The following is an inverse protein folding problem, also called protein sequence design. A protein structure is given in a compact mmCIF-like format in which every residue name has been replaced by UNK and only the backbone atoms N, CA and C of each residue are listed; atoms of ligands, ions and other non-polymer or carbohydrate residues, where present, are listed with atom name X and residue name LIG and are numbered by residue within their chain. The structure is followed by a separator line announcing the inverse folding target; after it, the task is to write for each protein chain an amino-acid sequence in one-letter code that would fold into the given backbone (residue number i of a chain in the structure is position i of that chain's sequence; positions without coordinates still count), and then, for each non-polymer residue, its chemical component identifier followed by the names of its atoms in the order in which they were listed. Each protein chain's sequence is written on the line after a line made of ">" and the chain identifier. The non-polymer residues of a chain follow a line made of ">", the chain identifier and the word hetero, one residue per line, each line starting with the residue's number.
data_IF_148534226955
#
_entry.id   IF_148534226955
#
_cell.length_a   1.000
_cell.length_b   1.000
_cell.length_c   1.000
_cell.angle_alpha   90.00
_cell.angle_beta   90.00
_cell.angle_gamma   90.00
#
_symmetry.space_group_name_H-M   'P 1'
#
loop_
_entity.id
_entity.type
_entity.pdbx_description
1 polymer ?
#
# COMPACT_ATOMS: atom_id res chain seq x y z
N UNK A 1 10.67 42.15 38.38
CA UNK A 1 10.84 40.77 37.83
C UNK A 1 9.66 40.31 37.29
N UNK A 2 9.55 39.98 36.04
CA UNK A 2 8.74 38.78 35.31
C UNK A 2 9.51 38.06 34.38
N UNK A 3 9.45 37.00 34.87
CA UNK A 3 9.98 35.53 34.12
C UNK A 3 9.69 35.18 32.51
N UNK A 4 10.02 35.51 31.55
CA UNK A 4 9.24 35.35 30.61
C UNK A 4 10.19 34.17 29.87
N UNK A 5 9.03 32.67 30.06
CA UNK A 5 9.53 31.65 29.21
C UNK A 5 9.15 31.81 28.06
N UNK A 6 10.65 31.10 27.32
CA UNK A 6 10.17 31.01 25.71
C UNK A 6 9.77 30.10 25.31
N UNK A 7 9.21 30.00 24.08
CA UNK A 7 8.55 28.69 23.30
C UNK A 7 9.32 28.77 21.99
N UNK A 8 10.37 28.34 21.61
CA UNK A 8 11.11 28.19 20.03
C UNK A 8 10.27 26.97 19.76
N UNK A 9 9.34 27.61 18.37
CA UNK A 9 8.31 26.02 18.38
C UNK A 9 9.48 25.61 17.01
N UNK A 10 10.88 24.42 17.13
CA UNK A 10 11.43 23.89 16.32
C UNK A 10 10.67 22.76 15.69
N UNK A 11 10.35 23.60 14.26
CA UNK A 11 9.93 22.50 13.02
C UNK A 11 10.97 21.94 12.79
N UNK A 12 10.64 20.41 12.46
CA UNK A 12 11.48 19.37 12.90
C UNK A 12 10.62 18.97 11.62
N UNK A 13 11.06 19.13 10.06
CA UNK A 13 10.71 18.79 8.69
C UNK A 13 12.07 17.41 8.65
N UNK A 14 11.54 16.42 9.24
CA UNK A 14 12.12 15.47 8.44
C UNK A 14 11.51 14.93 7.63
N UNK A 15 11.91 15.74 6.39
CA UNK A 15 11.47 14.66 5.19
C UNK A 15 12.74 14.05 4.55
N UNK A 16 12.78 12.51 5.40
CA UNK A 16 13.34 11.71 4.19
C UNK A 16 12.35 11.56 3.27
N UNK A 17 12.69 12.17 1.89
CA UNK A 17 11.99 12.14 0.80
C UNK A 17 12.16 10.30 0.94
N UNK A 18 11.13 9.72 0.22
CA UNK A 18 10.92 8.63 0.00
C UNK A 18 11.33 8.48 -1.38
N UNK A 19 12.20 7.58 -2.07
CA UNK A 19 12.71 7.92 -2.81
C UNK A 19 12.06 7.49 -4.31
N UNK A 20 10.92 6.69 -3.65
CA UNK A 20 10.06 6.47 -4.92
C UNK A 20 8.80 6.41 -3.95
N UNK A 21 7.57 7.53 -4.65
CA UNK A 21 6.65 7.68 -4.10
C UNK A 21 5.22 7.42 -5.51
N UNK A 22 4.24 6.91 -5.17
CA UNK A 22 3.22 6.88 -6.08
C UNK A 22 2.24 6.88 -5.16
N UNK A 23 1.44 8.52 -5.76
CA UNK A 23 0.11 8.58 -4.94
C UNK A 23 -1.07 9.28 -5.46
N UNK A 24 -1.25 8.20 -6.50
CA UNK A 24 -2.26 8.66 -7.78
C UNK A 24 -2.98 9.78 -8.27
N UNK A 25 -1.71 11.07 -7.92
CA UNK A 25 -2.55 12.50 -8.25
C UNK A 25 -2.31 12.75 -9.52
N UNK A 26 -1.49 12.48 -10.49
CA UNK A 26 -1.31 12.64 -11.65
C UNK A 26 -1.78 11.37 -12.54
N UNK A 27 -2.97 12.26 -13.64
CA UNK A 27 -3.18 11.15 -14.56
C UNK A 27 -2.60 10.63 -15.53
N UNK A 28 -1.48 10.80 -16.00
CA UNK A 28 -0.40 10.43 -16.97
C UNK A 28 0.80 9.52 -16.58
N UNK A 29 0.90 9.35 -15.29
CA UNK A 29 2.09 8.72 -14.71
C UNK A 29 1.97 7.28 -14.23
N UNK A 30 0.47 6.40 -14.28
CA UNK A 30 0.46 5.01 -13.94
C UNK A 30 -0.26 4.54 -14.87
N UNK A 31 -0.27 3.30 -15.03
CA UNK A 31 -1.76 2.61 -15.38
C UNK A 31 -1.50 1.55 -14.32
N UNK A 32 -2.63 1.34 -14.17
CA UNK A 32 -3.72 0.44 -13.64
C UNK A 32 -5.04 -0.46 -13.56
N UNK A 33 -4.13 -1.85 -13.69
CA UNK A 33 -4.92 -2.91 -14.34
C UNK A 33 -5.25 -3.95 -13.34
N UNK A 34 -6.48 -4.51 -13.26
CA UNK A 34 -6.13 -6.31 -12.75
C UNK A 34 -5.84 -7.15 -13.56
N UNK A 35 -5.17 -8.50 -12.92
CA UNK A 35 -5.36 -9.74 -13.65
C UNK A 35 -6.17 -10.65 -13.55
N UNK A 36 -7.08 -10.78 -13.29
CA UNK A 36 -8.28 -11.38 -13.64
C UNK A 36 -9.75 -10.25 -14.18
N UNK A 37 -10.54 -11.20 -14.61
CA UNK A 37 -11.87 -10.60 -14.96
C UNK A 37 -12.89 -10.44 -13.82
N UNK A 38 -12.92 -10.79 -12.66
CA UNK A 38 -13.59 -11.04 -11.20
C UNK A 38 -12.70 -9.88 -10.37
N UNK A 39 -11.46 -9.51 -10.67
CA UNK A 39 -11.17 -8.25 -9.60
C UNK A 39 -10.55 -7.31 -10.57
N UNK A 40 -11.87 -5.99 -10.39
CA UNK A 40 -11.63 -4.79 -11.11
C UNK A 40 -10.91 -3.55 -9.87
N UNK A 41 -9.74 -2.90 -10.88
CA UNK A 41 -8.97 -2.02 -10.72
C UNK A 41 -8.89 -0.68 -11.12
N UNK A 42 -9.45 0.47 -10.81
CA UNK A 42 -9.08 1.23 -11.59
C UNK A 42 -8.57 2.60 -10.42
N UNK A 43 -8.45 4.06 -10.82
CA UNK A 43 -7.89 5.08 -9.82
C UNK A 43 -9.47 5.55 -10.03
N UNK A 44 -10.00 6.22 -9.07
CA UNK A 44 -11.24 6.73 -8.44
C UNK A 44 -10.91 8.01 -7.53
N UNK A 45 -12.13 8.59 -7.09
CA UNK A 45 -11.82 9.62 -6.01
C UNK A 45 -11.88 9.03 -4.85
N UNK A 46 -10.81 9.88 -3.77
CA UNK A 46 -10.66 8.87 -2.61
C UNK A 46 -11.94 8.66 -1.82
N UNK A 47 -12.73 7.64 -1.42
CA UNK A 47 -14.36 7.83 -0.60
C UNK A 47 -14.00 8.54 0.74
N UNK A 48 -12.65 8.41 1.44
CA UNK A 48 -12.47 8.88 2.70
C UNK A 48 -11.12 10.30 2.95
N UNK A 49 -11.06 11.40 2.52
CA UNK A 49 -10.14 12.22 2.36
C UNK A 49 -9.48 13.00 3.77
N UNK A 50 -9.54 11.94 4.85
CA UNK A 50 -8.88 12.35 6.11
C UNK A 50 -7.90 11.07 6.96
N UNK A 51 -7.30 11.33 8.10
CA UNK A 51 -6.72 10.72 8.85
C UNK A 51 -5.12 10.62 8.52
N UNK A 52 -4.33 9.63 7.74
CA UNK A 52 -3.59 9.17 7.21
C UNK A 52 -3.11 9.29 5.62
N UNK A 53 -4.32 9.45 4.95
CA UNK A 53 -4.79 9.73 3.50
C UNK A 53 -5.57 10.59 3.50
N UNK A 54 -4.68 11.97 3.11
CA UNK A 54 -5.20 13.55 2.44
C UNK A 54 -5.49 13.13 1.26
N UNK A 55 -5.46 12.15 0.06
CA UNK A 55 -5.44 12.47 -1.42
C UNK A 55 -6.62 12.61 -1.94
N UNK A 56 -6.68 13.62 -3.06
CA UNK A 56 -7.78 13.21 -4.12
C UNK A 56 -8.13 12.09 -4.60
N UNK A 57 -6.92 11.52 -4.98
CA UNK A 57 -7.19 10.44 -5.84
C UNK A 57 -6.57 9.09 -5.03
N UNK A 58 -7.33 8.12 -5.51
CA UNK A 58 -6.48 6.70 -4.93
C UNK A 58 -6.94 5.18 -6.03
N UNK A 59 -6.12 4.12 -5.81
CA UNK A 59 -6.85 3.32 -6.42
C UNK A 59 -8.23 2.24 -5.84
N UNK A 60 -9.02 2.23 -6.42
CA UNK A 60 -10.18 1.19 -6.38
C UNK A 60 -10.07 -0.42 -6.62
N UNK A 61 -10.35 -0.97 -6.00
CA UNK A 61 -10.13 -2.58 -6.10
C UNK A 61 -11.61 -3.19 -6.06
N UNK A 62 -12.24 -3.56 -7.00
CA UNK A 62 -13.24 -4.30 -6.64
C UNK A 62 -13.15 -5.92 -7.23
N UNK A 63 -13.53 -6.86 -5.62
CA UNK A 63 -13.31 -8.60 -5.96
C UNK A 63 -14.80 -8.52 -5.59
N UNK A 64 -15.75 -9.10 -7.15
CA UNK A 64 -16.54 -9.79 -7.32
C UNK A 64 -16.99 -10.84 -6.50
N UNK A 65 -17.99 -11.80 -6.26
CA UNK A 65 -18.54 -13.06 -6.18
C UNK A 65 -17.42 -13.90 -6.84
N UNK A 66 -17.24 -14.71 -6.25
CA UNK A 66 -16.25 -15.87 -7.48
C UNK A 66 -14.51 -15.39 -7.30
N UNK A 67 -14.23 -14.25 -7.00
CA UNK A 67 -13.21 -13.57 -7.48
C UNK A 67 -11.99 -14.81 -7.11
N UNK A 68 -10.77 -14.81 -7.72
CA UNK A 68 -9.55 -16.27 -7.49
C UNK A 68 -9.06 -15.56 -6.54
N UNK A 69 -8.39 -16.32 -6.29
CA UNK A 69 -7.60 -15.64 -5.04
C UNK A 69 -6.06 -15.30 -5.40
N UNK A 70 -5.89 -15.80 -6.33
CA UNK A 70 -4.47 -14.78 -7.29
C UNK A 70 -5.12 -14.09 -8.16
N UNK A 71 -6.01 -13.45 -7.94
CA UNK A 71 -6.40 -11.81 -8.74
C UNK A 71 -5.55 -10.93 -7.86
N UNK A 72 -4.43 -9.76 -8.63
CA UNK A 72 -4.16 -8.51 -8.11
C UNK A 72 -4.22 -7.72 -8.83
N UNK A 73 -3.96 -6.31 -7.87
CA UNK A 73 -4.12 -5.03 -8.62
C UNK A 73 -2.46 -4.56 -9.43
N UNK A 74 -2.38 -4.48 -10.52
CA UNK A 74 -1.54 -4.48 -10.99
C UNK A 74 -0.83 -2.69 -11.35
N UNK A 75 0.07 -2.07 -10.82
CA UNK A 75 0.45 -1.20 -10.98
C UNK A 75 1.75 -0.62 -12.15
N UNK A 76 1.89 -0.33 -13.13
CA UNK A 76 2.90 -0.15 -13.91
C UNK A 76 2.69 1.24 -14.38
N UNK A 77 3.86 1.79 -15.60
CA UNK A 77 4.33 2.82 -16.28
C UNK A 77 4.23 4.13 -15.39
N UNK A 78 5.29 3.72 -14.05
CA UNK A 78 5.67 5.31 -13.29
C UNK A 78 6.99 5.33 -14.31
N UNK A 79 7.32 6.38 -13.89
CA UNK A 79 8.32 7.27 -14.27
C UNK A 79 9.96 6.77 -14.00
N UNK A 80 9.92 6.06 -12.54
CA UNK A 80 10.85 5.33 -11.90
C UNK A 80 10.82 3.90 -11.70
N UNK A 81 11.62 2.81 -11.71
CA UNK A 81 12.56 2.17 -11.51
C UNK A 81 12.09 1.81 -9.92
N UNK A 82 11.79 1.13 -8.69
CA UNK A 82 11.48 0.64 -7.78
C UNK A 82 13.12 0.14 -7.58
N UNK A 83 13.69 0.93 -7.07
CA UNK A 83 15.05 -0.09 -6.58
C UNK A 83 15.94 -0.11 -5.57
N UNK A 84 15.91 -1.61 -5.08
CA UNK A 84 16.07 -1.54 -3.62
C UNK A 84 17.57 -1.56 -3.14
N UNK A 85 18.15 -1.14 -3.43
CA UNK A 85 19.49 0.29 -3.36
C UNK A 85 18.80 1.20 -2.46
N UNK A 86 18.05 2.00 -2.72
CA UNK A 86 17.41 2.75 -2.44
C UNK A 86 16.82 3.01 -1.30
N UNK A 87 16.36 1.71 -0.78
CA UNK A 87 15.65 1.27 0.51
C UNK A 87 14.87 0.25 0.40
N UNK A 88 14.74 -0.63 1.53
CA UNK A 88 13.70 -1.85 1.46
C UNK A 88 12.85 -2.11 2.29
N UNK A 89 12.17 -0.39 3.02
CA UNK A 89 10.95 -0.95 3.14
C UNK A 89 10.09 -0.24 2.36
N UNK A 90 8.72 -1.13 2.30
CA UNK A 90 8.04 -0.20 1.41
C UNK A 90 6.20 -0.27 2.48
N UNK A 91 5.75 1.40 1.86
CA UNK A 91 3.99 1.16 2.34
C UNK A 91 3.42 1.32 1.75
N UNK A 92 2.26 1.14 2.41
CA UNK A 92 1.02 1.34 1.29
C UNK A 92 -0.21 1.29 2.53
N UNK A 93 -1.04 2.62 1.69
CA UNK A 93 -1.73 2.98 2.71
C UNK A 93 -3.42 2.67 1.98
N UNK A 94 -4.35 2.11 2.98
CA UNK A 94 -4.99 1.01 2.61
C UNK A 94 -6.56 1.79 3.21
N UNK A 95 -7.73 1.03 2.52
CA UNK A 95 -8.95 1.05 3.15
C UNK A 95 -9.45 -0.21 3.08
N UNK A 96 -10.01 -1.32 3.82
CA UNK A 96 -10.47 -2.17 3.88
C UNK A 96 -12.13 -2.66 4.42
N UNK A 97 -12.92 -2.82 3.71
CA UNK A 97 -14.61 -3.15 4.28
C UNK A 97 -14.35 -4.36 6.06
N UNK A 98 -12.86 -5.02 6.12
CA UNK A 98 -12.43 -5.85 7.09
C UNK A 98 -12.07 -5.45 8.18
N UNK A 99 -12.17 -5.97 9.44
CA UNK A 99 -11.08 -5.37 10.25
C UNK A 99 -10.12 -6.54 10.29
N UNK A 100 -9.89 -7.39 10.12
CA UNK A 100 -8.74 -8.17 10.16
C UNK A 100 -8.41 -8.79 8.47
N UNK A 101 -7.72 -8.81 7.87
CA UNK A 101 -7.24 -9.71 6.77
C UNK A 101 -6.22 -9.47 6.34
N UNK A 102 -5.39 -9.59 4.80
CA UNK A 102 -3.93 -9.53 5.07
C UNK A 102 -4.19 -8.79 3.53
N UNK A 103 -2.96 -8.39 3.37
CA UNK A 103 -2.31 -7.36 1.92
C UNK A 103 -0.54 -8.26 1.76
N UNK A 104 -0.85 -8.48 0.63
CA UNK A 104 0.66 -8.71 -0.40
C UNK A 104 0.58 -7.92 -1.15
N UNK A 105 2.32 -7.57 -0.80
CA UNK A 105 3.11 -6.82 -2.17
C UNK A 105 4.04 -7.51 -2.93
N UNK A 106 4.37 -7.74 -4.21
CA UNK A 106 4.94 -8.07 -4.39
C UNK A 106 5.62 -7.47 -6.10
N UNK A 107 6.76 -7.51 -6.45
CA UNK A 107 7.44 -7.02 -7.36
C UNK A 107 8.31 -8.27 -8.26
N UNK A 108 7.35 -8.81 -9.62
CA UNK A 108 8.13 -9.37 -10.37
C UNK A 108 7.66 -10.92 -9.65
N UNK A 109 8.56 -11.91 -9.96
CA UNK A 109 7.97 -13.84 -9.73
C UNK A 109 7.68 -14.11 -8.70
N UNK A 110 9.17 -14.03 -7.86
CA UNK A 110 10.04 -13.95 -6.42
C UNK A 110 10.25 -13.16 -5.44
N UNK A 111 9.56 -12.24 -5.61
CA UNK A 111 9.90 -11.31 -4.34
C UNK A 111 8.39 -10.70 -3.77
N UNK A 112 8.17 -10.84 -2.94
CA UNK A 112 6.85 -11.01 -2.02
C UNK A 112 6.54 -10.81 -0.71
N UNK A 113 6.02 -10.07 0.37
CA UNK A 113 5.73 -10.12 1.44
C UNK A 113 4.19 -9.61 1.46
N UNK A 114 3.96 -10.80 2.39
CA UNK A 114 2.88 -10.79 3.56
C UNK A 114 2.54 -8.93 4.70
N UNK A 115 1.46 -8.83 4.19
CA UNK A 115 1.04 -7.93 5.56
C UNK A 115 0.31 -8.37 6.50
N UNK A 116 -0.22 -8.60 7.58
CA UNK A 116 -1.76 -8.86 8.33
C UNK A 116 -1.91 -7.76 8.85
N UNK A 117 -3.26 -7.34 8.85
CA UNK A 117 -3.86 -6.51 9.49
C UNK A 117 -4.88 -6.58 10.27
N UNK A 118 -5.13 -5.88 11.30
CA UNK A 118 -5.74 -5.70 12.00
C UNK A 118 -6.49 -4.07 12.77
N UNK A 119 -7.95 -3.97 13.07
CA UNK A 119 -8.45 -3.00 13.86
C UNK A 119 -9.61 -2.34 13.09
N UNK A 120 -9.98 -1.12 12.84
CA UNK A 120 -11.34 -0.96 12.58
C UNK A 120 -11.84 -0.37 10.96
N UNK A 121 -12.72 -1.29 10.91
CA UNK A 121 -13.40 -1.68 9.13
C UNK A 121 -13.08 -0.24 8.65
N UNK A 122 -13.16 -0.05 7.10
CA UNK A 122 -13.41 1.32 6.77
C UNK A 122 -12.71 2.18 7.04
N UNK A 123 -11.59 2.05 7.79
CA UNK A 123 -10.36 3.01 8.04
C UNK A 123 -8.86 3.30 7.30
N UNK A 124 -9.02 4.38 6.87
CA UNK A 124 -7.36 4.52 6.75
C UNK A 124 -6.15 3.56 7.80
N UNK A 125 -5.70 2.84 6.59
CA UNK A 125 -4.67 2.20 7.74
C UNK A 125 -3.58 2.01 7.01
N UNK A 126 -2.20 1.49 7.20
CA UNK A 126 -1.04 1.70 6.86
C UNK A 126 -0.29 -0.07 6.80
N UNK A 127 0.02 -0.53 5.80
CA UNK A 127 0.86 -2.08 5.67
C UNK A 127 2.50 -1.39 5.44
N UNK A 128 3.57 -1.97 6.18
CA UNK A 128 4.91 -2.06 5.86
C UNK A 128 5.19 -2.96 6.04
N UNK A 129 5.97 -3.38 4.60
CA UNK A 129 7.12 -4.48 4.38
C UNK A 129 8.15 -4.37 4.47
N UNK A 130 9.01 -5.61 5.17
CA UNK A 130 10.52 -5.07 5.52
C UNK A 130 11.16 -6.55 3.87
N UNK A 131 11.54 -5.78 3.18
CA UNK A 131 12.38 -6.63 2.00
C UNK A 131 14.11 -7.05 2.03
N UNK A 132 13.84 -6.46 3.50
CA UNK A 132 15.98 -6.60 4.14
C UNK A 132 16.34 -7.59 3.63
N UNK A 133 15.85 -8.91 3.31
CA UNK A 133 16.40 -10.04 2.71
C UNK A 133 16.20 -10.08 1.60
N UNK A 134 16.11 -8.88 0.55
CA UNK A 134 16.02 -9.32 -0.88
C UNK A 134 17.82 -8.52 -0.92
N UNK A 135 18.27 -8.94 -2.49
CA UNK A 135 19.36 -7.93 -2.95
C UNK A 135 19.25 -6.32 -2.93
N UNK A 136 20.41 -5.94 -3.03
CA UNK A 136 20.22 -4.36 -3.08
C UNK A 136 20.01 -4.32 -4.54
N UNK A 137 20.50 -4.99 -5.64
CA UNK A 137 21.01 -4.59 -6.71
C UNK A 137 18.99 -4.85 -7.61
N UNK A 138 18.44 -5.48 -7.16
CA UNK A 138 16.58 -5.84 -7.38
C UNK A 138 16.61 -4.58 -8.13
N UNK A 139 15.87 -4.33 -9.16
CA UNK A 139 15.29 -3.44 -9.76
C UNK A 139 13.50 -4.06 -10.14
N UNK A 140 12.43 -3.05 -10.14
CA UNK A 140 11.07 -3.33 -11.01
C UNK A 140 10.38 -2.03 -11.42
N UNK A 141 9.66 -2.02 -12.45
CA UNK A 141 9.11 -1.49 -12.91
C UNK A 141 7.30 -2.05 -12.81
N UNK A 142 6.88 -3.33 -12.08
CA UNK A 142 5.70 -3.47 -11.65
C UNK A 142 5.72 -3.33 -10.73
N UNK A 143 4.18 -3.32 -9.80
CA UNK A 143 4.11 -3.22 -8.47
C UNK A 143 2.47 -4.16 -8.35
N UNK A 144 2.81 -5.37 -7.96
CA UNK A 144 1.47 -5.98 -7.36
C UNK A 144 1.06 -6.17 -6.18
N UNK A 145 -0.81 -5.81 -5.62
CA UNK A 145 -1.16 -5.89 -4.28
C UNK A 145 -2.38 -6.64 -4.58
N UNK A 146 -2.43 -7.68 -3.70
CA UNK A 146 -3.55 -8.74 -3.42
C UNK A 146 -3.88 -8.19 -2.37
N UNK A 147 -5.14 -8.03 -1.90
CA UNK A 147 -5.93 -8.28 -0.74
C UNK A 147 -6.55 -9.41 -0.58
N UNK A 148 -6.22 -9.73 0.53
CA UNK A 148 -6.29 -11.76 1.04
C UNK A 148 -6.37 -12.48 0.23
N UNK A 149 -4.96 -12.31 -0.45
CA UNK A 149 -4.56 -13.84 -1.53
C UNK A 149 -4.12 -14.94 -0.38
N UNK A 150 -4.43 -14.80 0.95
CA UNK A 150 -3.70 -15.66 1.71
C UNK A 150 -4.07 -15.58 2.82
N UNK A 151 -5.12 -16.86 3.77
CA UNK A 151 -5.83 -16.71 4.99
C UNK A 151 -4.74 -15.64 6.04
N UNK A 152 -5.76 -14.88 6.57
CA UNK A 152 -4.81 -13.88 7.41
C UNK A 152 -4.82 -15.01 8.74
N UNK A 153 -5.66 -15.64 9.21
CA UNK A 153 -5.65 -16.81 10.68
C UNK A 153 -4.47 -17.98 10.09
N UNK A 154 -3.73 -18.11 8.82
CA UNK A 154 -2.90 -19.11 8.59
C UNK A 154 -2.55 -19.16 7.38
N UNK A 155 -1.74 -17.76 7.30
CA UNK A 155 -0.38 -17.55 6.06
C UNK A 155 0.16 -18.80 4.80
N UNK A 156 0.08 -19.67 5.13
CA UNK A 156 0.13 -20.61 4.47
C UNK A 156 -0.75 -21.75 3.69
N UNK A 157 -2.08 -20.48 3.89
CA UNK A 157 -3.02 -21.54 2.84
C UNK A 157 -3.21 -20.58 2.08
N UNK A 158 -3.97 -20.23 0.73
CA UNK A 158 -4.74 -19.51 0.01
C UNK A 158 -6.33 -19.34 0.29
N UNK A 159 -6.80 -17.73 0.45
CA UNK A 159 -7.90 -17.93 0.61
C UNK A 159 -8.90 -18.54 -0.35
N UNK A 160 -10.01 -18.87 0.34
CA UNK A 160 -11.37 -19.78 -0.86
C UNK A 160 -11.82 -18.40 -1.78
N UNK A 161 -12.36 -18.60 -2.53
CA UNK A 161 -13.10 -17.38 -3.48
C UNK A 161 -14.19 -16.81 -2.46
N UNK A 162 -13.81 -15.49 -3.32
CA UNK A 162 -14.57 -14.55 -2.74
C UNK A 162 -15.86 -14.71 -2.68
N UNK A 163 -16.87 -14.63 -1.84
CA UNK A 163 -18.59 -15.29 -1.55
C UNK A 163 -19.44 -13.64 -2.03
N UNK A 164 -19.02 -12.70 -1.49
CA UNK A 164 -19.43 -11.56 -1.53
C UNK A 164 -18.64 -10.69 -2.49
N UNK A 165 -19.36 -9.14 -2.75
CA UNK A 165 -18.59 -8.18 -3.35
C UNK A 165 -17.74 -7.92 -2.26
N UNK A 166 -16.61 -7.20 -2.35
CA UNK A 166 -15.50 -6.40 -1.17
C UNK A 166 -14.90 -5.25 -1.87
N UNK A 167 -15.01 -4.38 -1.60
CA UNK A 167 -14.56 -2.96 -2.23
C UNK A 167 -13.10 -2.54 -0.87
N UNK A 168 -11.96 -2.82 -1.92
CA UNK A 168 -10.82 -2.04 -1.13
C UNK A 168 -10.52 -0.69 -2.07
N UNK A 169 -9.50 -0.28 -1.17
CA UNK A 169 -8.83 1.09 -1.75
C UNK A 169 -7.54 1.03 -1.27
N UNK A 170 -6.22 1.54 -2.09
CA UNK A 170 -5.31 1.72 -1.60
C UNK A 170 -4.32 3.01 -2.06
N UNK A 171 -3.49 3.54 -1.51
CA UNK A 171 -2.62 4.55 -2.22
C UNK A 171 -1.36 4.69 -1.47
N UNK A 172 -0.37 6.20 -1.95
CA UNK A 172 0.45 6.62 -0.97
C UNK A 172 1.57 5.25 -1.27
N UNK A 173 2.28 4.77 -2.00
CA UNK A 173 2.98 3.55 -1.94
C UNK A 173 4.47 4.06 -2.15
N UNK A 174 4.96 3.88 -1.11
CA UNK A 174 6.48 4.65 -0.72
C UNK A 174 7.40 3.73 -0.17
N UNK A 175 8.70 4.00 -0.92
CA UNK A 175 9.92 3.02 -0.50
C UNK A 175 11.01 4.29 0.82
N UNK A 176 11.43 3.56 1.32
CA UNK A 176 12.04 3.80 2.41
C UNK A 176 13.35 3.48 2.84
N UNK A 177 14.37 4.34 3.47
CA UNK A 177 15.80 3.26 3.74
C UNK A 177 15.26 2.50 4.98
N UNK A 178 14.63 3.39 5.91
CA UNK A 178 14.26 2.59 7.33
C UNK A 178 12.99 2.32 7.66
N UNK A 179 12.74 1.36 8.19
CA UNK A 179 11.26 1.42 8.93
C UNK A 179 10.21 2.38 9.17
N UNK A 180 9.09 3.15 8.59
CA UNK A 180 8.60 3.79 8.77
C UNK A 180 7.62 3.70 10.12
N UNK A 181 7.94 4.23 11.23
CA UNK A 181 7.45 3.68 12.23
C UNK A 181 5.76 4.33 12.89
N UNK A 182 4.88 4.26 13.18
CA UNK A 182 3.95 4.71 13.40
C UNK A 182 4.13 5.76 14.42
N UNK A 183 3.89 6.90 13.98
CA UNK A 183 3.71 8.12 15.25
C UNK A 183 2.87 7.52 16.43
N UNK A 184 3.05 7.41 17.16
CA UNK A 184 2.41 6.89 18.70
C UNK A 184 1.34 7.88 18.83
#
# INVERSE_FOLDING_TARGET
>A
MKKSILIISLLYINVTSAQFEINFESLMDQNVVSNTDKLISYRDSNPKVKGINTSGNVVKVIELPGAEYWGSTIVDKFQRKVNFKNGRYFSVDFLSPKSKGMITLKFGKDIEKDFIYSGKANTWRRAVFNFSNISKSTTSLKIEIFFDLKDYSDPSTFTDKNMSEEVFWFDNIRQSKRRIRKKR
#
